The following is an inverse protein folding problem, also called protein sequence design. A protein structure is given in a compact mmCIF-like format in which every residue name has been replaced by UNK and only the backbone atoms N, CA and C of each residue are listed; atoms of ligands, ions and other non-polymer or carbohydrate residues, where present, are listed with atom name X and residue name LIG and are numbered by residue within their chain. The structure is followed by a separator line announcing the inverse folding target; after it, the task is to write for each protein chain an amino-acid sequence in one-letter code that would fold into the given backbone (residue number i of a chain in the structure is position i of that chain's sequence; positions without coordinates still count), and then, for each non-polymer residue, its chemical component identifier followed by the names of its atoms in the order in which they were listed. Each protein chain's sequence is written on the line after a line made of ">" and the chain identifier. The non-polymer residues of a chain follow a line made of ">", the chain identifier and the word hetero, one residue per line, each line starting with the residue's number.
data_IF_550805416278
#
_entry.id   IF_550805416278
#
_cell.length_a   1.000
_cell.length_b   1.000
_cell.length_c   1.000
_cell.angle_alpha   90.00
_cell.angle_beta   90.00
_cell.angle_gamma   90.00
#
_symmetry.space_group_name_H-M   'P 1'
#
loop_
_entity.id
_entity.type
_entity.pdbx_description
1 polymer ?
#
# COMPACT_ATOMS: atom_id res chain seq x y z
N UNK A 1 10.42 27.13 4.60
CA UNK A 1 11.18 26.26 4.44
C UNK A 1 12.43 26.21 3.97
N UNK A 2 12.74 24.87 4.36
CA UNK A 2 14.55 24.74 3.84
C UNK A 2 14.50 24.29 2.18
N UNK A 3 15.12 24.86 1.65
CA UNK A 3 15.87 24.58 0.48
C UNK A 3 15.89 22.85 0.67
N UNK A 4 15.13 21.79 -0.53
CA UNK A 4 15.32 20.57 -0.83
C UNK A 4 16.63 20.64 -1.66
N UNK A 5 18.16 20.12 -0.89
CA UNK A 5 18.68 20.32 -1.69
C UNK A 5 18.79 18.96 -2.06
N UNK A 6 19.87 19.21 -3.37
CA UNK A 6 20.28 17.75 -4.41
C UNK A 6 20.46 16.67 -3.77
N UNK A 7 20.22 15.92 -4.14
CA UNK A 7 20.64 14.32 -3.94
C UNK A 7 22.23 14.25 -4.59
N UNK A 8 23.40 13.47 -3.15
CA UNK A 8 24.40 13.67 -3.93
C UNK A 8 24.65 12.41 -4.66
N UNK A 9 25.75 12.32 -5.61
CA UNK A 9 25.94 11.01 -6.18
C UNK A 9 25.91 9.68 -5.79
N UNK A 10 24.98 8.86 -6.35
CA UNK A 10 25.17 7.37 -6.27
C UNK A 10 26.36 6.85 -6.58
N UNK A 11 26.56 6.15 -4.96
CA UNK A 11 27.84 5.51 -4.98
C UNK A 11 28.16 4.60 -6.01
N UNK A 12 29.57 3.83 -6.06
CA UNK A 12 30.39 2.83 -6.83
C UNK A 12 29.35 2.52 -7.19
N UNK A 13 28.21 1.56 -7.07
CA UNK A 13 27.22 0.38 -7.84
C UNK A 13 26.33 1.37 -8.64
N UNK A 14 27.21 1.80 -10.10
CA UNK A 14 26.41 2.30 -10.65
C UNK A 14 25.12 1.59 -11.42
N UNK A 15 24.05 2.37 -12.07
CA UNK A 15 22.76 1.58 -12.52
C UNK A 15 23.61 0.64 -13.93
N UNK A 16 24.85 1.17 -14.89
CA UNK A 16 24.96 1.26 -15.68
C UNK A 16 24.70 -0.34 -16.34
N UNK A 17 24.65 -1.05 -15.62
CA UNK A 17 24.61 -2.60 -15.90
C UNK A 17 23.27 -2.86 -16.15
N UNK A 18 22.10 -2.15 -15.84
CA UNK A 18 20.37 -2.10 -15.91
C UNK A 18 19.80 -2.86 -17.69
N UNK A 19 19.81 -4.07 -17.51
CA UNK A 19 19.08 -4.35 -18.55
C UNK A 19 17.80 -4.84 -18.61
N UNK A 20 16.86 -4.42 -19.53
CA UNK A 20 15.57 -4.83 -20.22
C UNK A 20 15.93 -6.39 -20.13
N UNK A 21 15.06 -7.36 -19.95
CA UNK A 21 14.66 -8.69 -20.28
C UNK A 21 14.25 -8.59 -21.39
N UNK A 22 13.43 -8.21 -22.57
CA UNK A 22 12.83 -7.74 -24.04
C UNK A 22 13.76 -6.36 -24.34
N UNK A 23 14.04 -5.79 -25.20
CA UNK A 23 14.77 -5.18 -25.98
C UNK A 23 13.79 -4.20 -25.89
N UNK A 24 12.15 -4.40 -26.50
CA UNK A 24 11.05 -3.16 -26.72
C UNK A 24 10.86 -3.14 -25.16
N UNK A 25 11.15 -3.81 -23.74
CA UNK A 25 10.37 -3.15 -22.69
C UNK A 25 10.74 -1.41 -22.47
N UNK A 26 12.16 -0.77 -23.10
CA UNK A 26 12.25 0.46 -23.38
C UNK A 26 11.21 1.39 -24.10
N UNK A 27 10.39 1.24 -24.46
CA UNK A 27 9.10 1.70 -25.13
C UNK A 27 7.98 1.89 -24.45
N UNK A 28 7.98 1.37 -23.23
CA UNK A 28 6.75 0.80 -22.46
C UNK A 28 6.87 1.77 -21.67
N UNK A 29 5.73 2.42 -20.85
CA UNK A 29 5.52 3.26 -19.84
C UNK A 29 6.04 2.37 -18.49
N UNK A 30 7.14 3.63 -17.48
CA UNK A 30 7.56 2.80 -16.35
C UNK A 30 6.63 2.91 -15.06
N UNK A 31 6.62 2.63 -14.59
CA UNK A 31 5.92 2.76 -13.56
C UNK A 31 6.51 2.32 -12.31
N UNK A 32 7.06 3.36 -10.91
CA UNK A 32 7.69 2.79 -10.05
C UNK A 32 6.63 2.99 -8.92
N UNK A 33 7.07 2.10 -8.24
CA UNK A 33 6.19 1.18 -6.94
C UNK A 33 6.89 2.00 -5.78
N UNK A 34 6.78 3.46 -5.38
CA UNK A 34 7.23 3.73 -4.27
C UNK A 34 6.69 3.74 -2.72
N UNK A 35 7.37 3.30 -1.84
CA UNK A 35 6.59 2.62 -0.57
C UNK A 35 6.73 3.60 0.66
N UNK A 36 7.58 4.77 0.35
CA UNK A 36 8.22 5.93 1.33
C UNK A 36 9.05 5.21 2.12
N UNK A 37 9.58 4.11 2.10
CA UNK A 37 11.43 3.38 2.65
C UNK A 37 11.91 4.00 2.06
N UNK A 38 13.82 3.68 2.75
CA UNK A 38 15.03 3.93 2.53
C UNK A 38 15.32 3.50 1.03
N UNK A 39 14.63 2.21 1.06
CA UNK A 39 15.12 1.25 -0.35
C UNK A 39 14.30 1.70 -1.93
N UNK A 40 12.96 1.94 -1.44
CA UNK A 40 12.63 2.20 -2.62
C UNK A 40 13.04 4.34 -3.09
N UNK A 41 13.25 4.75 -2.07
CA UNK A 41 14.30 5.69 -2.26
C UNK A 41 15.24 6.14 -2.82
N UNK A 42 15.79 5.13 -2.16
CA UNK A 42 17.40 4.45 -3.54
C UNK A 42 17.10 4.14 -4.94
N UNK A 43 15.73 3.41 -4.99
CA UNK A 43 15.66 2.93 -6.20
C UNK A 43 15.28 3.80 -6.99
N UNK A 44 14.82 5.20 -6.44
CA UNK A 44 13.79 6.16 -6.84
C UNK A 44 15.03 7.11 -7.84
N UNK A 45 16.15 7.13 -6.87
CA UNK A 45 17.20 8.31 -7.38
C UNK A 45 17.97 7.43 -8.35
N UNK A 46 18.18 5.92 -8.18
CA UNK A 46 19.25 5.26 -8.91
C UNK A 46 18.03 5.49 -10.45
N UNK A 47 16.83 5.20 -10.64
CA UNK A 47 16.49 4.98 -12.07
C UNK A 47 16.53 7.09 -12.53
N UNK A 48 16.65 7.87 -11.77
CA UNK A 48 16.24 9.09 -11.84
C UNK A 48 18.03 9.90 -12.57
N UNK A 49 18.64 9.22 -11.62
CA UNK A 49 20.46 9.99 -12.32
C UNK A 49 20.83 9.22 -13.43
N UNK A 50 19.90 7.89 -13.88
CA UNK A 50 20.25 6.71 -14.86
C UNK A 50 19.47 7.39 -15.97
N UNK A 51 18.63 8.70 -16.09
CA UNK A 51 17.89 8.80 -16.95
C UNK A 51 16.30 7.53 -17.35
N UNK A 52 16.61 6.89 -16.17
CA UNK A 52 15.59 5.55 -17.22
C UNK A 52 13.71 6.33 -16.99
N UNK A 53 13.87 7.05 -15.90
CA UNK A 53 12.39 7.43 -16.21
C UNK A 53 12.29 9.31 -17.40
N UNK A 54 11.52 8.98 -17.62
CA UNK A 54 10.93 9.77 -18.87
C UNK A 54 9.28 10.25 -18.60
N UNK A 55 9.14 10.99 -18.41
CA UNK A 55 7.40 11.64 -18.16
C UNK A 55 6.55 11.59 -19.68
N UNK A 56 7.44 11.78 -20.60
CA UNK A 56 6.31 12.07 -22.27
C UNK A 56 5.94 10.32 -22.65
N UNK A 57 6.83 9.37 -21.79
CA UNK A 57 6.42 8.36 -21.95
C UNK A 57 5.41 7.37 -21.54
N UNK A 58 4.87 7.93 -20.69
CA UNK A 58 3.46 7.73 -19.73
C UNK A 58 4.29 7.38 -18.07
N UNK A 59 5.46 7.44 -18.19
CA UNK A 59 6.59 6.79 -16.59
C UNK A 59 5.45 7.79 -15.73
N UNK A 60 5.73 7.16 -14.58
CA UNK A 60 4.86 7.28 -13.53
C UNK A 60 5.38 6.93 -12.01
N UNK A 61 5.62 7.57 -10.84
CA UNK A 61 5.78 7.63 -9.55
C UNK A 61 4.50 7.56 -8.40
N UNK A 62 4.55 6.34 -7.90
CA UNK A 62 3.11 6.49 -7.32
C UNK A 62 3.74 5.47 -5.69
N UNK A 63 2.88 6.49 -4.60
CA UNK A 63 3.27 6.36 -3.26
C UNK A 63 1.36 5.91 -3.03
N UNK A 64 1.22 4.18 -2.56
CA UNK A 64 0.21 4.11 -2.21
C UNK A 64 -0.08 4.48 -0.66
N UNK A 65 -0.55 5.44 -0.01
CA UNK A 65 -1.33 5.58 1.08
C UNK A 65 -1.70 4.63 1.66
N UNK A 66 -1.75 3.90 2.53
CA UNK A 66 -2.69 3.18 3.20
C UNK A 66 -2.78 3.88 4.67
N UNK A 67 -2.54 4.67 4.80
CA UNK A 67 -2.83 5.60 6.24
C UNK A 67 -2.08 4.75 7.23
N UNK A 68 -1.74 4.15 7.12
CA UNK A 68 -0.85 3.48 8.62
C UNK A 68 0.87 3.12 8.34
N UNK A 69 1.27 4.14 7.69
CA UNK A 69 2.28 4.74 7.90
C UNK A 69 3.19 5.66 9.09
N UNK A 70 3.92 5.56 9.31
CA UNK A 70 4.82 6.65 10.42
C UNK A 70 4.65 7.94 10.18
N UNK A 71 4.21 8.81 10.64
CA UNK A 71 4.17 10.12 10.47
C UNK A 71 5.76 10.60 9.43
N UNK A 72 6.62 10.46 9.90
CA UNK A 72 8.11 10.73 9.04
C UNK A 72 8.07 10.35 7.63
N UNK A 73 7.41 9.25 7.23
CA UNK A 73 6.88 9.03 5.90
C UNK A 73 6.55 9.42 5.44
N UNK A 74 5.61 10.57 5.36
CA UNK A 74 4.78 11.32 4.79
C UNK A 74 5.98 12.38 4.68
N UNK A 75 6.79 12.80 5.54
CA UNK A 75 7.28 14.16 5.35
C UNK A 75 8.81 13.78 4.43
N UNK A 76 8.98 12.52 4.23
CA UNK A 76 10.25 11.96 3.87
C UNK A 76 9.39 11.47 2.01
N UNK A 77 8.23 11.27 1.60
CA UNK A 77 7.87 11.25 0.64
C UNK A 77 7.83 12.26 0.40
N UNK A 78 6.86 13.42 1.05
CA UNK A 78 6.74 14.28 0.47
C UNK A 78 8.17 14.96 0.08
N UNK A 79 9.11 15.24 0.82
CA UNK A 79 10.70 15.82 -0.05
C UNK A 79 10.99 15.28 -1.09
N UNK A 80 10.57 13.35 -0.98
CA UNK A 80 10.92 12.87 -2.67
C UNK A 80 10.46 13.65 -3.86
N UNK A 81 8.77 13.65 -3.30
CA UNK A 81 7.78 13.96 -4.57
C UNK A 81 8.20 15.62 -5.04
N UNK A 82 8.80 16.24 -4.22
CA UNK A 82 9.23 17.68 -4.57
C UNK A 82 10.40 17.82 -4.91
N UNK A 83 11.56 17.01 -5.42
CA UNK A 83 12.56 17.25 -5.91
C UNK A 83 12.37 16.16 -7.34
N UNK A 84 11.36 15.32 -7.70
CA UNK A 84 11.27 14.54 -8.57
C UNK A 84 10.37 15.08 -9.49
N UNK A 85 9.22 16.14 -9.38
CA UNK A 85 8.45 16.78 -10.17
C UNK A 85 9.77 18.44 -10.15
N UNK A 86 10.21 18.84 -9.10
CA UNK A 86 11.18 20.10 -9.33
C UNK A 86 12.18 19.94 -10.33
N UNK A 87 12.69 19.23 -9.79
CA UNK A 87 14.27 18.67 -10.78
C UNK A 87 13.86 17.76 -12.13
N UNK A 88 13.06 16.93 -12.11
CA UNK A 88 13.16 15.86 -12.93
C UNK A 88 11.93 15.91 -14.27
N UNK A 89 11.01 16.61 -13.55
CA UNK A 89 9.63 16.70 -14.56
C UNK A 89 8.61 15.45 -14.14
N UNK A 90 9.33 14.39 -13.60
CA UNK A 90 8.49 13.22 -13.76
C UNK A 90 7.50 13.30 -12.64
N UNK A 91 6.00 12.92 -13.11
CA UNK A 91 5.01 12.68 -12.58
C UNK A 91 4.78 12.02 -11.08
N UNK A 92 4.15 12.62 -9.95
CA UNK A 92 4.65 11.74 -9.12
C UNK A 92 2.99 11.77 -7.82
N UNK A 93 2.52 10.43 -8.07
CA UNK A 93 1.20 10.53 -7.50
C UNK A 93 1.09 9.87 -5.78
N UNK A 94 0.35 10.44 -4.69
CA UNK A 94 -0.19 9.56 -3.62
C UNK A 94 -1.60 9.25 -3.77
N UNK A 95 -1.91 7.85 -3.78
CA UNK A 95 -2.63 7.52 -4.56
C UNK A 95 -3.64 6.62 -2.93
N UNK A 96 -5.00 6.88 -2.09
CA UNK A 96 -5.42 6.16 -1.32
C UNK A 96 -6.54 5.10 -1.95
N UNK A 97 -7.20 4.51 -1.17
CA UNK A 97 -7.86 3.26 -1.64
C UNK A 97 -8.76 3.89 -0.84
N UNK A 98 -9.84 3.70 -1.71
CA UNK A 98 -11.51 4.18 -1.44
C UNK A 98 -12.79 3.28 -2.30
N UNK A 99 -13.54 3.47 -1.38
CA UNK A 99 -14.58 2.44 -2.03
C UNK A 99 -15.89 3.51 -2.10
N UNK A 100 -16.25 2.73 -3.14
CA UNK A 100 -17.85 3.93 -3.41
C UNK A 100 -19.08 3.06 -4.04
N UNK A 101 -20.27 3.79 -3.68
CA UNK A 101 -21.77 2.87 -3.87
C UNK A 101 -22.18 2.90 -5.18
N UNK A 102 -22.15 1.68 -5.79
CA UNK A 102 -23.19 1.70 -7.53
C UNK A 102 -23.63 0.04 -7.12
N UNK A 103 -24.14 0.27 -8.09
CA UNK A 103 -25.34 -0.74 -8.78
C UNK A 103 -24.17 -2.02 -9.76
N UNK A 104 -23.87 -3.27 -9.01
CA UNK A 104 -23.96 -4.29 -9.86
C UNK A 104 -24.59 -5.64 -10.18
N UNK A 105 -24.52 -5.67 -11.14
CA UNK A 105 -25.94 -6.62 -11.67
C UNK A 105 -27.37 -6.61 -11.23
N UNK A 106 -27.39 -5.44 -10.84
CA UNK A 106 -28.66 -4.95 -10.26
C UNK A 106 -28.95 -4.46 -8.85
N UNK A 107 -28.39 -5.04 -7.83
CA UNK A 107 -27.92 -4.87 -6.82
C UNK A 107 -27.05 -3.90 -6.27
N UNK A 108 -27.29 -2.86 -5.31
CA UNK A 108 -26.59 -1.93 -4.72
C UNK A 108 -25.36 -2.61 -3.58
N UNK A 109 -23.89 -2.04 -4.23
CA UNK A 109 -22.86 -2.61 -3.15
C UNK A 109 -21.50 -1.52 -3.09
N UNK A 110 -21.10 -1.62 -2.17
CA UNK A 110 -19.94 -1.18 -1.98
C UNK A 110 -18.82 -1.16 -3.25
N UNK A 111 -17.89 -0.57 -4.17
CA UNK A 111 -16.97 -1.12 -4.91
C UNK A 111 -15.30 -0.37 -4.77
N UNK A 112 -14.77 -1.02 -4.80
CA UNK A 112 -13.30 -0.80 -4.46
C UNK A 112 -12.88 0.45 -5.89
N UNK A 113 -11.87 1.22 -5.12
CA UNK A 113 -11.35 2.19 -6.47
C UNK A 113 -10.13 2.74 -5.73
N UNK A 114 -9.69 3.96 -6.56
CA UNK A 114 -8.54 4.57 -5.60
C UNK A 114 -9.08 6.22 -5.57
N UNK A 115 -8.07 7.20 -4.95
CA UNK A 115 -8.64 8.67 -4.99
C UNK A 115 -7.24 9.12 -4.73
N UNK A 116 -7.21 10.25 -5.64
CA UNK A 116 -5.97 11.18 -5.46
C UNK A 116 -5.96 11.78 -4.28
N UNK A 117 -5.03 12.10 -3.40
CA UNK A 117 -4.59 13.26 -2.46
C UNK A 117 -3.27 13.97 -2.44
N UNK A 118 -3.33 15.34 -2.28
CA UNK A 118 -1.98 16.02 -1.66
C UNK A 118 -1.45 15.71 -0.78
N UNK A 119 -0.46 16.40 -1.04
CA UNK A 119 0.84 15.92 0.67
C UNK A 119 0.59 16.97 1.39
N UNK A 120 -0.48 17.14 1.76
CA UNK A 120 -0.81 17.94 3.45
C UNK A 120 -2.06 17.00 3.79
N UNK A 121 -2.20 17.04 5.06
CA UNK A 121 -3.30 16.20 5.71
C UNK A 121 -4.59 16.94 5.61
N UNK A 122 -5.79 15.58 5.41
CA UNK A 122 -7.25 15.96 4.88
C UNK A 122 -7.43 17.15 6.37
N UNK A 123 -8.01 18.08 6.27
CA UNK A 123 -8.80 18.96 6.93
C UNK A 123 -10.12 19.36 6.30
N UNK A 124 -10.85 20.21 7.08
CA UNK A 124 -12.13 20.84 6.60
C UNK A 124 -11.92 21.85 5.13
N UNK A 125 -10.90 22.44 5.60
CA UNK A 125 -9.83 23.61 4.45
C UNK A 125 -9.30 22.45 3.52
N UNK A 126 -8.81 21.73 3.86
CA UNK A 126 -8.30 20.64 2.70
C UNK A 126 -8.64 19.08 2.43
N UNK A 127 -9.71 19.10 1.65
CA UNK A 127 -10.73 18.37 1.46
C UNK A 127 -9.87 17.01 0.76
N UNK A 128 -9.22 17.62 -0.33
CA UNK A 128 -8.25 16.50 -1.09
C UNK A 128 -6.73 16.23 -0.12
N UNK A 129 -6.57 16.25 0.97
CA UNK A 129 -5.34 15.63 1.79
C UNK A 129 -5.48 14.40 2.21
N UNK A 130 -4.17 14.46 2.79
CA UNK A 130 -4.04 12.31 2.49
C UNK A 130 -4.57 12.64 4.42
N UNK A 131 -5.04 10.93 4.46
CA UNK A 131 -5.58 10.28 5.52
C UNK A 131 -3.98 9.48 6.10
N UNK A 132 -3.81 9.98 7.68
CA UNK A 132 -2.66 8.91 8.47
C UNK A 132 -2.70 8.51 10.04
N UNK A 133 -4.25 8.89 10.16
CA UNK A 133 -4.85 8.21 11.36
C UNK A 133 -5.17 6.37 11.06
N UNK A 134 -5.10 5.65 9.87
CA UNK A 134 -5.35 4.39 9.73
C UNK A 134 -6.73 4.64 9.23
N UNK A 135 -7.46 5.14 9.05
CA UNK A 135 -8.68 5.46 7.98
C UNK A 135 -8.73 4.65 6.45
N UNK A 136 -7.67 4.65 6.15
CA UNK A 136 -7.62 3.91 4.56
C UNK A 136 -7.91 2.35 4.72
N UNK A 137 -6.52 2.14 5.44
CA UNK A 137 -6.61 0.61 6.32
C UNK A 137 -7.70 0.06 6.89
N UNK A 138 -8.53 0.72 7.73
CA UNK A 138 -9.60 0.30 8.46
C UNK A 138 -10.87 0.14 7.70
N UNK A 139 -10.87 1.13 6.18
CA UNK A 139 -12.12 1.14 5.11
C UNK A 139 -11.81 -0.03 4.26
N UNK A 140 -10.57 -0.62 4.06
CA UNK A 140 -10.44 -2.04 3.43
C UNK A 140 -11.05 -3.04 4.41
N UNK A 141 -10.73 -2.91 5.89
CA UNK A 141 -10.65 -3.88 6.75
C UNK A 141 -12.71 -4.07 6.75
N UNK A 142 -13.05 -2.97 7.04
CA UNK A 142 -14.41 -3.14 7.25
C UNK A 142 -15.36 -3.38 5.91
N UNK A 143 -14.59 -3.02 4.80
CA UNK A 143 -15.15 -3.53 3.31
C UNK A 143 -15.61 -4.96 3.31
N UNK A 144 -13.90 -5.45 3.59
CA UNK A 144 -14.08 -7.02 3.46
C UNK A 144 -14.67 -7.72 4.79
N UNK A 145 -14.47 -7.63 5.98
CA UNK A 145 -15.10 -7.84 7.02
C UNK A 145 -14.59 -8.58 7.78
N UNK A 146 -12.81 -8.70 7.73
CA UNK A 146 -11.85 -9.64 8.47
C UNK A 146 -10.10 -8.70 8.48
N UNK A 147 -9.90 -8.75 9.16
CA UNK A 147 -8.33 -8.75 9.42
C UNK A 147 -7.53 -9.49 8.50
N UNK A 148 -6.48 -8.64 8.12
CA UNK A 148 -5.51 -9.82 7.05
C UNK A 148 -5.06 -10.31 7.91
N UNK A 149 -4.30 -11.80 7.84
CA UNK A 149 -3.19 -12.59 7.41
C UNK A 149 -2.04 -12.72 7.26
N UNK A 150 -0.90 -13.51 7.85
CA UNK A 150 0.16 -13.85 7.45
C UNK A 150 -0.17 -14.88 6.04
N UNK A 151 -1.18 -15.39 5.94
CA UNK A 151 -1.17 -16.45 4.35
C UNK A 151 -2.08 -15.53 3.64
N UNK A 152 -3.01 -14.43 4.25
CA UNK A 152 -3.58 -13.58 3.23
C UNK A 152 -3.81 -12.36 3.30
N UNK A 153 -3.27 -11.76 2.16
CA UNK A 153 -2.68 -10.43 2.82
C UNK A 153 -3.65 -9.37 1.60
N UNK A 154 -5.22 -9.08 1.79
CA UNK A 154 -5.65 -8.49 1.17
C UNK A 154 -4.85 -7.05 1.15
N UNK A 155 -4.46 -6.51 2.49
CA UNK A 155 -3.74 -5.36 2.09
C UNK A 155 -3.04 -4.90 1.22
N UNK A 156 -2.02 -5.80 0.86
CA UNK A 156 -1.37 -5.41 -0.69
C UNK A 156 -2.12 -5.61 -1.62
N UNK A 157 -2.95 -6.74 -2.20
CA UNK A 157 -3.54 -6.64 -3.12
C UNK A 157 -4.83 -5.43 -2.82
N UNK A 158 -5.44 -5.09 -1.94
CA UNK A 158 -6.24 -3.94 -2.66
C UNK A 158 -5.41 -2.48 -2.39
N UNK A 159 -5.22 -2.24 -1.33
CA UNK A 159 -4.41 -0.94 -0.86
C UNK A 159 -3.32 -0.68 -1.20
N UNK A 160 -2.82 -1.66 -2.80
CA UNK A 160 -1.20 -1.30 -3.52
C UNK A 160 -1.62 -1.92 -5.09
N UNK A 161 -1.60 -3.36 -4.90
CA UNK A 161 -2.20 -3.26 -6.10
C UNK A 161 -3.21 -3.14 -7.08
N UNK A 162 -4.01 -3.94 -6.90
CA UNK A 162 -5.52 -2.65 -7.58
C UNK A 162 -5.89 -1.65 -7.30
N UNK A 163 -5.38 -0.46 -6.21
CA UNK A 163 -5.73 0.68 -6.47
C UNK A 163 -4.76 0.70 -7.03
N UNK A 164 -3.03 0.62 -7.68
CA UNK A 164 -2.28 1.06 -8.58
C UNK A 164 -2.81 0.88 -9.65
N UNK A 165 -3.66 -0.45 -10.30
CA UNK A 165 -4.14 -1.44 -11.36
C UNK A 165 -5.41 0.17 -12.13
N UNK A 166 -6.19 0.04 -10.65
CA UNK A 166 -7.26 1.27 -11.16
C UNK A 166 -6.49 2.54 -12.29
N UNK A 167 -5.61 2.85 -10.77
CA UNK A 167 -5.10 4.68 -11.52
C UNK A 167 -4.37 4.36 -12.94
N UNK A 168 -3.97 3.32 -12.77
CA UNK A 168 -3.08 3.35 -14.77
C UNK A 168 -4.25 3.18 -15.57
N UNK A 169 -5.01 2.39 -15.41
CA UNK A 169 -6.83 2.31 -16.40
C UNK A 169 -6.80 3.89 -16.55
N UNK A 170 -7.20 4.54 -16.03
CA UNK A 170 -7.64 5.70 -16.12
C UNK A 170 -5.95 7.03 -16.61
N UNK A 171 -4.98 6.51 -16.34
CA UNK A 171 -3.69 7.39 -16.15
C UNK A 171 -3.19 7.43 -17.93
N UNK A 172 -2.86 6.53 -18.18
CA UNK A 172 -3.02 5.46 -19.30
C UNK A 172 -3.51 6.50 -20.35
N UNK A 173 -4.83 6.50 -19.79
CA UNK A 173 -5.94 6.65 -21.48
C UNK A 173 -5.38 7.98 -21.52
N UNK A 174 -4.49 8.83 -20.97
CA UNK A 174 -3.92 10.12 -21.02
C UNK A 174 -5.08 11.15 -21.34
N UNK A 175 -6.00 10.99 -20.39
CA UNK A 175 -7.14 12.35 -19.89
C UNK A 175 -6.89 13.04 -18.99
N UNK A 176 -7.06 14.32 -18.86
CA UNK A 176 -6.87 15.19 -17.69
C UNK A 176 -7.01 14.91 -16.44
N UNK A 177 -8.31 14.92 -16.42
CA UNK A 177 -8.96 14.20 -14.68
C UNK A 177 -9.68 12.41 -14.96
N UNK A 178 -9.66 12.10 -13.51
CA UNK A 178 -10.12 11.10 -13.51
C UNK A 178 -11.76 11.02 -13.85
N UNK A 179 -12.45 9.85 -13.86
CA UNK A 179 -13.88 10.03 -14.07
C UNK A 179 -14.49 9.91 -12.19
N UNK A 180 -15.74 10.43 -12.32
CA UNK A 180 -16.24 10.45 -11.30
C UNK A 180 -17.26 9.06 -11.65
N UNK A 181 -17.11 8.24 -10.28
CA UNK A 181 -17.72 7.01 -10.34
C UNK A 181 -18.83 6.80 -8.88
N UNK A 182 -19.53 6.10 -9.00
CA UNK A 182 -20.89 6.04 -7.78
C UNK A 182 -21.69 6.59 -8.31
N UNK A 183 -23.37 6.48 -7.84
CA UNK A 183 -24.31 6.83 -8.32
C UNK A 183 -24.63 8.00 -8.14
N UNK A 184 -25.51 8.78 -8.55
CA UNK A 184 -25.92 10.30 -8.40
C UNK A 184 -26.52 10.76 -6.90
N UNK A 185 -27.20 10.25 -6.56
CA UNK A 185 -27.91 10.06 -5.96
C UNK A 185 -27.21 10.86 -4.27
N UNK A 186 -28.03 11.25 -3.33
CA UNK A 186 -27.58 12.16 -2.26
C UNK A 186 -27.34 11.53 -1.28
N UNK A 187 -27.73 10.02 -1.44
CA UNK A 187 -27.83 9.19 -0.01
C UNK A 187 -27.59 7.65 0.06
N UNK A 188 -27.19 6.94 0.67
CA UNK A 188 -27.02 5.73 0.55
C UNK A 188 -27.69 4.87 0.04
N UNK A 189 -27.72 4.08 -1.23
CA UNK A 189 -28.97 3.30 -1.98
C UNK A 189 -28.40 1.51 -1.30
N UNK A 190 -27.66 1.51 -0.29
CA UNK A 190 -27.71 0.31 0.45
C UNK A 190 -28.40 -0.13 1.64
N UNK A 191 -29.61 -0.84 1.28
CA UNK A 191 -30.29 -1.41 2.05
C UNK A 191 -29.64 -2.37 3.09
N UNK A 192 -30.19 -2.40 4.84
CA UNK A 192 -29.54 -3.40 5.56
C UNK A 192 -30.23 -4.94 4.85
N UNK A 193 -31.09 -5.12 5.22
CA UNK A 193 -31.61 -6.03 4.91
C UNK A 193 -31.23 -7.19 3.40
N UNK A 194 -31.25 -6.14 2.23
CA UNK A 194 -30.88 -6.71 1.27
C UNK A 194 -29.08 -6.95 1.22
N UNK A 195 -28.34 -6.53 1.83
CA UNK A 195 -26.62 -6.27 2.18
C UNK A 195 -26.52 -8.11 2.83
N UNK A 196 -27.71 -7.97 4.09
CA UNK A 196 -27.36 -9.57 4.94
C UNK A 196 -27.78 -10.15 4.18
N UNK A 197 -28.87 -10.16 3.55
CA UNK A 197 -29.51 -11.35 2.34
C UNK A 197 -28.44 -12.01 1.91
N UNK A 198 -27.40 -10.95 1.01
CA UNK A 198 -26.46 -11.15 0.20
C UNK A 198 -25.34 -11.67 1.06
N UNK A 199 -25.29 -11.41 2.09
CA UNK A 199 -24.16 -11.93 3.03
C UNK A 199 -24.23 -13.48 3.59
N UNK A 200 -25.61 -13.58 3.85
CA UNK A 200 -25.98 -14.81 3.78
C UNK A 200 -25.93 -15.66 2.34
N UNK A 201 -26.29 -15.38 1.67
CA UNK A 201 -26.48 -16.17 -0.17
C UNK A 201 -25.26 -16.36 -0.42
N UNK A 202 -24.04 -15.76 0.00
CA UNK A 202 -22.71 -16.01 -0.35
C UNK A 202 -22.39 -16.83 0.66
N UNK A 203 -22.92 -17.50 1.78
CA UNK A 203 -22.39 -18.79 2.26
C UNK A 203 -21.64 -17.72 3.95
N UNK A 204 -21.87 -16.31 4.26
CA UNK A 204 -21.78 -15.67 5.68
C UNK A 204 -22.36 -16.20 6.41
N UNK A 205 -22.17 -16.94 8.19
CA UNK A 205 -22.58 -17.25 8.92
C UNK A 205 -22.31 -16.05 10.22
N UNK A 206 -21.70 -15.00 9.92
CA UNK A 206 -21.87 -13.94 10.70
C UNK A 206 -23.15 -13.47 11.30
N UNK A 207 -23.35 -13.32 12.68
CA UNK A 207 -24.81 -12.68 13.52
C UNK A 207 -24.84 -10.66 12.58
N UNK A 208 -26.17 -10.87 12.80
CA UNK A 208 -26.53 -9.58 11.64
C UNK A 208 -25.94 -8.01 12.53
N UNK A 209 -25.81 -8.20 13.72
CA UNK A 209 -25.26 -6.97 14.36
C UNK A 209 -23.82 -6.94 14.61
N UNK A 210 -23.26 -8.15 14.87
CA UNK A 210 -21.40 -7.98 13.75
C UNK A 210 -21.20 -7.29 12.95
N UNK A 211 -22.15 -8.51 12.12
CA UNK A 211 -21.91 -7.83 10.47
C UNK A 211 -22.27 -6.51 10.54
N UNK A 212 -23.06 -5.72 10.77
CA UNK A 212 -23.20 -4.41 10.30
C UNK A 212 -22.23 -3.66 11.63
N UNK A 213 -21.90 -4.34 12.49
CA UNK A 213 -20.61 -3.36 13.61
C UNK A 213 -19.40 -3.54 12.33
N UNK A 214 -19.01 -4.35 11.73
CA UNK A 214 -17.97 -4.86 11.14
C UNK A 214 -17.70 -3.80 9.57
N UNK A 215 -19.32 -3.65 9.26
CA UNK A 215 -19.28 -2.68 7.65
C UNK A 215 -19.32 -1.32 8.78
N UNK A 216 -19.43 -0.72 9.27
CA UNK A 216 -19.93 0.37 10.08
C UNK A 216 -19.15 1.66 9.08
N UNK A 217 -17.71 1.58 9.00
CA UNK A 217 -16.52 2.48 9.04
C UNK A 217 -16.76 2.35 7.75
N UNK A 218 -16.89 1.32 6.72
CA UNK A 218 -16.64 1.63 5.21
C UNK A 218 -18.33 2.33 4.47
N UNK A 219 -19.65 2.21 5.71
CA UNK A 219 -20.46 2.42 5.12
C UNK A 219 -20.34 3.73 5.16
N UNK A 220 -20.03 4.61 6.26
CA UNK A 220 -19.66 6.44 6.36
C UNK A 220 -19.10 7.04 5.40
N UNK A 221 -18.27 6.01 4.86
CA UNK A 221 -17.37 6.33 3.47
C UNK A 221 -18.18 7.14 2.48
N UNK A 222 -17.71 8.50 1.63
CA UNK A 222 -18.03 8.38 0.42
C UNK A 222 -18.82 7.72 -0.74
N UNK A 223 -20.40 8.00 -0.67
CA UNK A 223 -20.76 7.03 -1.68
C UNK A 223 -20.51 6.58 -3.07
N UNK A 224 -19.31 8.25 -3.59
CA UNK A 224 -18.85 8.57 -4.50
C UNK A 224 -17.35 8.93 -4.90
N UNK A 225 -16.74 8.87 -5.98
CA UNK A 225 -15.72 9.03 -5.79
C UNK A 225 -15.96 10.41 -6.73
N UNK A 226 -15.40 11.52 -5.96
CA UNK A 226 -15.10 12.83 -7.04
C UNK A 226 -13.99 12.86 -8.51
N UNK A 227 -14.79 13.49 -9.50
CA UNK A 227 -13.83 13.33 -10.61
C UNK A 227 -12.41 14.63 -10.46
N UNK A 228 -11.05 14.05 -10.55
CA UNK A 228 -9.44 14.93 -10.08
C UNK A 228 -9.34 15.07 -10.80
N UNK A 229 -8.57 16.42 -11.37
CA UNK A 229 -7.72 16.85 -12.11
C UNK A 229 -6.19 16.72 -12.07
N UNK A 230 -5.51 16.12 -12.49
CA UNK A 230 -4.38 15.23 -12.39
C UNK A 230 -3.49 16.19 -12.41
N UNK A 231 -3.35 17.66 -12.49
CA UNK A 231 -2.75 18.90 -12.35
C UNK A 231 -2.86 19.32 -11.19
N UNK A 232 -4.07 19.14 -10.23
CA UNK A 232 -4.16 19.44 -8.86
C UNK A 232 -3.26 18.62 -7.56
N UNK A 233 -3.14 17.62 -8.40
CA UNK A 233 -2.17 16.36 -7.36
C UNK A 233 -0.84 16.22 -7.71
N UNK A 234 -0.34 16.30 -9.09
CA UNK A 234 0.90 15.99 -9.77
C UNK A 234 1.81 17.23 -10.52
N UNK A 235 2.76 17.55 -10.35
CA UNK A 235 3.32 18.92 -11.65
C UNK A 235 4.98 17.94 -12.06
N UNK A 236 4.95 18.11 -13.48
CA UNK A 236 4.04 18.69 -14.20
C UNK A 236 3.12 17.64 -14.55
N UNK A 237 1.91 17.28 -14.17
CA UNK A 237 0.60 16.45 -15.17
C UNK A 237 0.21 16.96 -16.57
N UNK A 238 1.07 16.82 -17.76
CA UNK A 238 1.48 17.04 -18.57
C UNK A 238 0.48 15.78 -19.64
N UNK A 239 -0.13 15.87 -20.53
CA UNK A 239 -0.28 14.81 -21.89
C UNK A 239 1.11 14.08 -22.11
N UNK A 240 1.08 12.74 -22.29
CA UNK A 240 2.17 11.71 -22.87
C UNK A 240 2.11 12.49 -24.19
N UNK A 241 3.44 11.99 -25.06
CA UNK A 241 3.61 11.88 -26.58
C UNK A 241 4.62 10.74 -26.34
N UNK A 242 3.77 9.45 -26.28
CA UNK A 242 4.07 8.27 -26.70
C UNK A 242 2.85 6.92 -27.68
N UNK A 243 3.67 7.16 -28.62
CA UNK A 243 3.43 6.32 -29.72
C UNK A 243 2.94 5.20 -29.32
N UNK A 244 3.32 4.46 -28.77
CA UNK A 244 3.06 3.39 -27.89
C UNK A 244 1.56 3.23 -27.37
N UNK A 245 1.46 4.61 -26.50
CA UNK A 245 -0.14 4.64 -25.69
C UNK A 245 -0.97 5.17 -26.62
N UNK A 246 -0.36 6.14 -27.46
CA UNK A 246 -1.70 6.51 -28.44
C UNK A 246 -2.32 5.17 -29.49
N UNK A 247 -1.51 4.33 -30.29
CA UNK A 247 -1.52 2.88 -30.89
C UNK A 247 -2.49 1.88 -30.08
N UNK A 248 -2.32 2.01 -28.96
CA UNK A 248 -2.77 0.86 -28.27
C UNK A 248 -3.92 0.90 -27.05
N UNK A 249 -4.54 2.70 -26.82
CA UNK A 249 -5.42 3.21 -25.72
C UNK A 249 -6.88 3.15 -26.79
N UNK A 250 -7.97 2.82 -26.89
CA UNK A 250 -8.98 2.72 -27.21
C UNK A 250 -10.36 3.47 -26.35
N UNK A 251 -10.60 4.56 -26.57
CA UNK A 251 -11.65 5.41 -25.84
C UNK A 251 -11.66 6.31 -24.70
N UNK A 252 -12.27 5.88 -23.49
CA UNK A 252 -12.07 6.54 -22.48
C UNK A 252 -11.37 5.92 -21.29
N UNK A 253 -10.84 4.84 -21.26
CA UNK A 253 -9.74 3.97 -20.22
C UNK A 253 -9.69 2.69 -21.15
N UNK A 254 -8.19 2.43 -20.71
CA UNK A 254 -7.49 0.90 -20.66
C UNK A 254 -8.26 -0.06 -20.59
N UNK A 255 -8.60 -0.95 -20.89
CA UNK A 255 -8.72 -2.83 -20.87
C UNK A 255 -7.42 -3.63 -20.00
N UNK A 256 -7.75 -3.66 -19.18
CA UNK A 256 -6.83 -4.98 -19.00
C UNK A 256 -6.98 -6.22 -19.41
N UNK A 257 -6.69 -6.99 -20.53
CA UNK A 257 -6.92 -8.06 -20.96
C UNK A 257 -5.84 -8.77 -22.25
N UNK A 258 -6.22 -8.71 -23.45
CA UNK A 258 -5.95 -9.08 -24.52
C UNK A 258 -5.41 -7.95 -25.53
N UNK A 259 -5.93 -6.69 -25.07
CA UNK A 259 -6.25 -5.57 -25.80
C UNK A 259 -5.33 -4.11 -24.78
N UNK A 260 -4.53 -4.73 -24.04
CA UNK A 260 -3.58 -3.83 -23.06
C UNK A 260 -2.50 -2.76 -23.19
N UNK A 261 -2.70 -1.86 -22.60
CA UNK A 261 -1.44 -0.99 -22.61
C UNK A 261 0.00 -1.70 -21.77
N UNK A 262 0.59 -2.56 -21.89
CA UNK A 262 1.83 -3.30 -21.33
C UNK A 262 2.87 -1.97 -20.46
N UNK A 263 3.42 -2.06 -19.09
CA UNK A 263 3.71 -1.59 -18.52
C UNK A 263 5.04 -2.45 -18.15
N UNK A 264 6.16 -1.45 -17.26
CA UNK A 264 6.84 -2.10 -16.40
C UNK A 264 7.09 -1.78 -14.81
N UNK A 265 7.29 -2.19 -13.97
CA UNK A 265 6.76 -1.94 -12.55
C UNK A 265 8.55 -2.15 -11.66
N UNK A 266 8.85 -1.35 -11.38
CA UNK A 266 10.26 -1.14 -10.76
C UNK A 266 9.65 -1.16 -9.42
N UNK A 267 10.23 -2.20 -8.46
CA UNK A 267 10.00 -2.70 -7.30
C UNK A 267 11.42 -2.55 -6.63
N UNK A 268 11.61 -1.29 -5.39
CA UNK A 268 12.31 -1.79 -4.19
C UNK A 268 13.00 -3.04 -3.63
N UNK A 269 13.35 -3.93 -4.10
CA UNK A 269 14.09 -5.02 -3.25
C UNK A 269 15.06 -5.50 -3.73
N UNK A 270 16.23 -5.69 -2.76
CA UNK A 270 17.68 -5.83 -2.22
C UNK A 270 17.82 -7.23 -2.46
N UNK A 271 19.21 -6.84 -2.83
CA UNK A 271 19.85 -8.44 -3.23
C UNK A 271 19.65 -9.69 -1.92
N UNK A 272 19.71 -9.16 -0.78
CA UNK A 272 19.71 -9.60 0.52
C UNK A 272 18.28 -10.25 0.76
N UNK A 273 17.52 -10.19 0.54
CA UNK A 273 15.99 -10.09 0.01
C UNK A 273 15.60 -11.75 -0.79
N UNK A 274 16.39 -12.41 -1.33
CA UNK A 274 16.19 -13.14 -2.38
C UNK A 274 14.48 -14.04 -2.06
N UNK A 275 14.25 -14.32 -1.15
CA UNK A 275 12.72 -14.59 -1.08
C UNK A 275 11.77 -13.96 -1.82
N UNK A 276 12.02 -12.30 -1.38
CA UNK A 276 11.30 -11.39 -1.53
C UNK A 276 11.19 -11.17 -3.28
N UNK A 277 12.35 -11.60 -4.11
CA UNK A 277 12.85 -11.54 -5.12
C UNK A 277 12.20 -12.66 -6.00
N UNK A 278 12.20 -13.86 -5.34
CA UNK A 278 11.76 -15.25 -6.01
C UNK A 278 10.06 -14.67 -6.34
N UNK A 279 9.25 -14.75 -5.42
CA UNK A 279 8.43 -14.34 -5.56
C UNK A 279 7.55 -13.40 -6.98
N UNK A 280 8.43 -12.06 -7.03
CA UNK A 280 7.86 -11.27 -8.12
C UNK A 280 8.54 -12.04 -9.36
N UNK A 281 9.66 -13.12 -9.21
CA UNK A 281 10.14 -13.47 -10.59
C UNK A 281 9.10 -14.66 -10.95
N UNK A 282 8.11 -15.09 -9.65
CA UNK A 282 7.39 -16.29 -10.23
C UNK A 282 5.86 -15.84 -10.66
N UNK A 283 5.54 -14.38 -10.37
CA UNK A 283 4.52 -13.43 -10.72
C UNK A 283 4.47 -13.17 -12.24
N UNK A 284 5.87 -12.81 -12.58
CA UNK A 284 6.06 -12.39 -14.00
C UNK A 284 6.29 -13.87 -15.32
N UNK A 285 6.38 -14.98 -14.72
CA UNK A 285 6.16 -15.89 -15.51
C UNK A 285 4.94 -16.65 -16.02
N UNK A 286 3.63 -16.06 -15.32
CA UNK A 286 1.83 -15.96 -16.02
C UNK A 286 1.91 -18.04 -15.35
N UNK A 287 2.41 -18.71 -14.74
CA UNK A 287 1.66 -19.57 -14.63
C UNK A 287 0.15 -19.90 -14.15
N UNK A 288 -0.34 -20.46 -13.87
CA UNK A 288 -1.49 -21.10 -13.71
C UNK A 288 -1.81 -20.42 -12.02
N UNK A 289 -1.00 -20.65 -10.78
CA UNK A 289 -0.42 -20.01 -10.07
C UNK A 289 -0.23 -19.11 -9.61
N UNK A 290 0.27 -18.10 -10.67
CA UNK A 290 1.01 -16.73 -10.89
C UNK A 290 -0.40 -15.65 -10.78
N UNK A 291 -0.25 -14.97 -9.38
CA UNK A 291 -1.10 -13.54 -9.32
C UNK A 291 -0.98 -12.35 -10.24
N UNK A 292 0.00 -12.79 -10.99
CA UNK A 292 0.45 -11.81 -12.29
C UNK A 292 -0.46 -10.89 -12.90
N UNK A 293 -0.43 -10.18 -13.09
CA UNK A 293 -1.18 -8.97 -13.85
C UNK A 293 -0.94 -8.89 -15.16
N UNK A 294 -1.97 -8.99 -16.44
CA UNK A 294 -1.68 -9.40 -17.70
C UNK A 294 -1.23 -7.76 -17.86
N UNK A 295 -0.19 -7.50 -18.35
CA UNK A 295 0.47 -6.37 -19.05
C UNK A 295 1.19 -5.92 -18.01
N UNK A 296 1.94 -6.29 -16.84
CA UNK A 296 2.63 -6.16 -16.02
C UNK A 296 3.94 -6.50 -16.32
N UNK A 297 5.18 -5.72 -16.82
CA UNK A 297 6.48 -6.78 -16.55
C UNK A 297 7.18 -5.86 -15.56
N UNK A 298 7.80 -7.35 -13.84
CA UNK A 298 8.15 -6.51 -12.60
C UNK A 298 9.47 -6.45 -13.24
N UNK A 299 10.31 -5.32 -12.41
CA UNK A 299 11.81 -5.26 -12.05
C UNK A 299 12.14 -5.30 -10.88
N UNK A 300 13.62 -5.56 -10.61
CA UNK A 300 14.09 -5.42 -9.03
C UNK A 300 15.56 -4.74 -9.66
N UNK A 301 15.84 -3.54 -9.99
CA UNK A 301 16.94 -3.18 -10.42
C UNK A 301 17.96 -3.35 -8.97
N UNK A 302 17.60 -2.92 -7.95
CA UNK A 302 18.53 -2.96 -6.95
C UNK A 302 18.83 -4.43 -6.49
N UNK A 303 18.07 -5.10 -6.72
CA UNK A 303 18.05 -6.81 -6.46
C UNK A 303 19.42 -7.33 -7.21
N UNK A 304 19.44 -6.85 -9.01
CA UNK A 304 20.08 -7.33 -9.98
C UNK A 304 20.97 -6.40 -10.24
N UNK A 305 21.44 -5.49 -9.27
CA UNK A 305 22.66 -4.77 -8.81
C UNK A 305 24.07 -5.08 -7.85
N UNK A 306 22.89 -6.31 -6.94
CA UNK A 306 23.47 -6.68 -5.26
C UNK A 306 23.43 -5.22 -4.94
N UNK A 307 22.29 -4.83 -4.54
CA UNK A 307 22.74 -3.82 -3.25
C UNK A 307 21.72 -4.38 -2.24
N UNK A 308 22.61 -4.40 -1.35
CA UNK A 308 22.02 -4.99 0.31
C UNK A 308 21.87 -3.79 1.18
N UNK A 309 21.28 -4.07 2.42
CA UNK A 309 20.95 -2.96 3.35
C UNK A 309 21.72 -2.06 3.45
N UNK A 310 22.86 -2.37 3.86
CA UNK A 310 24.04 -1.78 4.07
C UNK A 310 24.38 -0.90 3.40
N UNK A 311 24.40 -1.11 1.82
CA UNK A 311 24.73 -0.10 0.69
C UNK A 311 23.49 0.92 0.92
N UNK A 312 22.07 0.63 1.04
CA UNK A 312 21.05 1.20 1.39
C UNK A 312 21.09 2.28 2.78
N UNK A 313 21.78 1.99 3.44
CA UNK A 313 21.87 2.78 5.22
C UNK A 313 23.49 3.53 4.25
N UNK A 314 24.81 3.52 3.81
CA UNK A 314 25.51 4.05 3.27
C UNK A 314 25.32 4.89 2.19
N UNK A 315 24.14 4.93 1.52
CA UNK A 315 23.46 5.91 0.18
C UNK A 315 22.82 7.10 1.16
N UNK A 316 22.16 6.27 2.28
CA UNK A 316 21.29 7.75 2.76
C UNK A 316 22.59 8.24 3.87
N UNK A 317 23.16 8.05 4.79
CA UNK A 317 24.05 8.35 5.45
C UNK A 317 24.95 9.66 4.44
N UNK A 318 25.24 9.56 3.14
CA UNK A 318 25.59 10.36 2.28
C UNK A 318 24.93 11.83 2.37
N UNK A 319 23.65 11.47 2.71
CA UNK A 319 22.14 12.74 1.96
C UNK A 319 22.05 13.24 3.34
N UNK A 320 22.22 14.72 2.85
CA UNK A 320 21.44 15.46 4.12
C UNK A 320 20.53 15.52 4.83
N UNK A 321 19.06 14.79 3.74
CA UNK A 321 17.89 14.30 4.29
C UNK A 321 17.74 12.89 4.22
N UNK A 322 16.83 12.47 4.99
CA UNK A 322 16.69 10.92 4.58
C UNK A 322 15.91 10.61 5.20
N UNK A 323 14.88 9.58 5.38
CA UNK A 323 13.83 8.71 6.46
C UNK A 323 14.47 9.07 7.80
N UNK A 324 13.68 9.35 9.01
CA UNK A 324 14.52 9.54 9.94
C UNK A 324 13.76 8.77 11.05
N UNK A 325 13.90 7.41 10.92
CA UNK A 325 13.49 6.08 11.54
C UNK A 325 14.81 5.51 11.90
N UNK A 326 15.11 5.17 13.20
CA UNK A 326 15.80 4.44 12.96
C UNK A 326 16.11 2.92 12.81
N UNK A 327 17.02 2.61 12.12
CA UNK A 327 17.28 1.14 11.29
C UNK A 327 17.18 -0.04 12.48
N UNK A 328 17.64 0.09 13.60
CA UNK A 328 17.82 -0.41 14.92
C UNK A 328 16.81 -0.77 15.93
N UNK A 329 15.31 0.41 15.72
CA UNK A 329 14.46 0.15 16.51
C UNK A 329 13.51 -0.23 16.41
N UNK A 330 13.42 -1.34 15.73
CA UNK A 330 12.26 -2.10 14.90
C UNK A 330 11.02 -1.23 13.99
N UNK A 331 11.29 0.25 13.98
CA UNK A 331 10.54 1.11 13.07
C UNK A 331 11.22 0.72 11.66
N UNK A 332 9.89 1.25 11.02
CA UNK A 332 10.16 1.26 9.50
C UNK A 332 9.18 2.10 9.40
N UNK A 333 8.79 2.49 7.81
CA UNK A 333 7.63 3.33 7.32
C UNK A 333 6.23 2.53 7.93
N UNK A 334 5.88 1.53 7.91
CA UNK A 334 4.87 0.65 8.32
C UNK A 334 5.17 0.50 9.76
N UNK A 335 4.16 1.14 10.80
CA UNK A 335 4.68 0.82 12.18
C UNK A 335 4.77 -0.40 12.80
N UNK A 336 3.70 -1.37 13.22
CA UNK A 336 3.12 -2.03 13.93
C UNK A 336 3.29 -3.19 12.87
N UNK A 337 3.19 -3.37 10.96
CA UNK A 337 2.57 -4.32 10.63
C UNK A 337 2.95 -5.65 10.72
N UNK A 338 1.82 -6.40 10.63
CA UNK A 338 1.53 -8.09 10.99
C UNK A 338 2.44 -8.86 10.47
N UNK A 339 2.84 -8.50 9.27
CA UNK A 339 4.25 -9.16 8.39
C UNK A 339 5.63 -8.86 8.94
N UNK A 340 5.69 -8.23 9.55
CA UNK A 340 6.67 -7.81 10.98
C UNK A 340 6.87 -9.01 11.60
N UNK A 341 8.16 -9.36 12.06
CA UNK A 341 8.70 -10.49 12.80
C UNK A 341 8.75 -10.48 14.53
N UNK A 342 7.84 -11.02 15.12
CA UNK A 342 7.98 -10.15 16.76
C UNK A 342 8.51 -9.59 17.22
N UNK A 343 10.22 -10.24 16.81
CA UNK A 343 11.78 -9.00 17.47
C UNK A 343 11.26 -7.92 16.75
N UNK A 344 11.12 -7.86 15.65
CA UNK A 344 10.90 -6.25 15.45
C UNK A 344 9.48 -5.15 15.41
N UNK A 345 8.13 -6.36 16.44
CA UNK A 345 7.28 -5.52 16.77
C UNK A 345 7.39 -4.97 18.27
N UNK A 346 8.22 -5.87 18.97
CA UNK A 346 8.78 -5.50 20.58
C UNK A 346 9.47 -4.61 20.07
N UNK A 347 10.60 -4.02 19.34
CA UNK A 347 11.46 -3.43 19.47
C UNK A 347 10.64 -1.91 19.42
N UNK A 348 9.98 -2.04 18.24
CA UNK A 348 9.09 -0.59 17.54
C UNK A 348 8.25 -0.48 18.97
N UNK A 349 7.67 -1.56 20.11
CA UNK A 349 6.84 -1.34 20.42
C UNK A 349 7.49 -0.69 22.19
N UNK A 350 8.77 -1.07 22.21
CA UNK A 350 9.82 -0.40 23.26
C UNK A 350 10.30 0.87 23.10
N UNK A 351 10.27 1.15 21.49
CA UNK A 351 11.04 2.70 20.97
C UNK A 351 9.88 3.91 21.04
N UNK A 352 8.75 3.40 20.54
CA UNK A 352 7.42 4.58 20.77
C UNK A 352 6.94 4.66 22.14
N UNK A 353 7.60 3.47 23.04
CA UNK A 353 7.03 3.95 24.48
C UNK A 353 5.74 4.22 24.79
N UNK A 354 5.01 4.65 25.96
CA UNK A 354 3.77 4.83 26.12
C UNK A 354 3.83 5.57 25.16
N UNK A 355 3.05 5.83 24.41
CA UNK A 355 3.05 7.48 23.16
C UNK A 355 2.33 8.76 24.35
N UNK A 356 3.50 9.91 24.26
CA UNK A 356 3.74 11.11 25.29
C UNK A 356 2.57 11.58 24.45
N UNK A 357 2.78 11.89 23.13
CA UNK A 357 2.13 12.51 21.91
C UNK A 357 1.07 12.21 22.00
N UNK A 358 -0.24 13.46 22.33
CA UNK A 358 -1.51 12.90 22.51
C UNK A 358 -2.24 13.18 21.05
N UNK A 359 -1.51 13.68 20.06
CA UNK A 359 -1.55 13.90 18.14
C UNK A 359 -1.71 12.11 18.15
N UNK A 360 -0.76 11.45 18.26
CA UNK A 360 -0.24 9.88 18.11
C UNK A 360 -1.48 8.84 18.92
N UNK A 361 -2.40 9.17 19.42
CA UNK A 361 -2.98 8.16 20.30
C UNK A 361 -4.30 7.67 18.88
N UNK A 362 -4.37 6.42 19.57
CA UNK A 362 -5.47 6.03 18.34
C UNK A 362 -5.35 6.25 16.84
N UNK A 363 -3.99 6.41 16.48
CA UNK A 363 -2.88 6.35 15.08
C UNK A 363 -2.59 4.83 15.20
N UNK A 364 -1.94 4.46 13.67
CA UNK A 364 -1.10 2.93 13.44
C UNK A 364 0.22 3.36 14.61
N UNK A 365 0.38 4.41 15.10
CA UNK A 365 1.69 4.76 15.75
C UNK A 365 1.31 3.94 17.46
N UNK A 366 -0.09 4.00 17.23
CA UNK A 366 -0.61 3.53 18.96
C UNK A 366 -0.71 2.38 18.77
N UNK A 367 -0.31 1.18 19.73
CA UNK A 367 -0.72 -0.45 19.68
C UNK A 367 -2.18 -0.14 19.87
N UNK A 368 -2.72 0.36 20.82
CA UNK A 368 -3.85 -0.13 21.01
C UNK A 368 -5.05 0.28 19.88
N UNK A 369 -4.57 1.10 18.90
CA UNK A 369 -5.16 1.23 17.29
C UNK A 369 -5.55 -0.45 16.92
N UNK A 370 -4.48 -1.10 16.57
CA UNK A 370 -3.96 -2.12 16.15
C UNK A 370 -4.88 -3.17 17.32
N UNK A 371 -5.09 -3.05 18.62
CA UNK A 371 -5.75 -3.89 19.51
C UNK A 371 -7.55 -3.85 18.93
N UNK A 372 -7.89 -2.44 18.88
CA UNK A 372 -9.11 -2.44 18.66
C UNK A 372 -9.67 -2.76 17.07
N UNK A 373 -8.90 -2.34 16.08
CA UNK A 373 -9.14 -3.62 14.73
C UNK A 373 -8.92 -4.60 14.89
N UNK A 374 -8.05 -5.23 15.49
CA UNK A 374 -8.48 -6.74 16.02
C UNK A 374 -9.16 -7.49 16.70
N UNK A 375 -9.94 -6.89 17.79
CA UNK A 375 -10.75 -6.66 18.51
C UNK A 375 -12.21 -6.88 17.33
N UNK A 376 -12.67 -5.68 16.52
CA UNK A 376 -13.40 -5.22 15.90
C UNK A 376 -13.59 -6.40 14.36
N UNK A 377 -12.59 -6.39 13.69
CA UNK A 377 -12.48 -7.22 12.74
C UNK A 377 -11.99 -9.04 12.85
N UNK A 378 -11.24 -9.28 13.68
CA UNK A 378 -10.95 -10.32 13.97
C UNK A 378 -12.11 -11.26 14.23
N UNK A 379 -12.07 -12.70 13.90
CA UNK A 379 -13.15 -13.73 14.26
C UNK A 379 -13.11 -14.40 15.36
N UNK A 380 -13.92 -14.09 15.93
CA UNK A 380 -14.51 -14.79 17.18
C UNK A 380 -15.06 -15.67 17.37
N UNK A 381 -15.28 -16.85 17.39
CA UNK A 381 -15.68 -18.14 17.27
C UNK A 381 -16.67 -18.46 18.26
N UNK A 382 -16.61 -17.77 19.76
CA UNK A 382 -17.99 -18.01 20.34
C UNK A 382 -19.04 -16.94 19.94
N UNK A 383 -18.92 -15.44 19.62
CA UNK A 383 -19.68 -14.38 19.52
C UNK A 383 -20.08 -14.57 17.98
N UNK A 384 -18.87 -14.69 17.54
CA UNK A 384 -19.66 -15.12 15.40
C UNK A 384 -20.75 -16.58 15.40
N UNK A 385 -21.00 -17.07 16.45
CA UNK A 385 -21.52 -19.06 16.66
C UNK A 385 -21.28 -19.86 15.29
N UNK A 386 -19.58 -19.86 15.84
CA UNK A 386 -19.02 -20.60 14.47
C UNK A 386 -18.38 -22.18 15.28
N UNK A 387 -18.38 -23.07 14.47
CA UNK A 387 -18.18 -24.26 14.83
C UNK A 387 -16.50 -24.62 14.83
N UNK A 388 -15.68 -24.66 15.79
CA UNK A 388 -14.26 -25.12 15.79
C UNK A 388 -14.14 -26.75 15.30
N UNK A 389 -13.44 -26.51 13.54
CA UNK A 389 -13.29 -27.85 13.23
C UNK A 389 -11.96 -28.55 14.14
N UNK A 390 -11.73 -27.41 14.57
CA UNK A 390 -10.19 -28.07 14.85
C UNK A 390 -9.94 -26.99 16.69
N UNK A 391 -9.38 -27.88 17.36
CA UNK A 391 -8.68 -27.25 18.20
C UNK A 391 -7.90 -25.78 17.88
N UNK A 392 -8.21 -24.93 18.04
CA UNK A 392 -7.37 -23.77 17.93
C UNK A 392 -6.85 -22.85 19.36
N UNK A 393 -5.05 -22.74 19.74
CA UNK A 393 -5.30 -21.87 20.67
C UNK A 393 -6.02 -20.54 21.56
N UNK A 394 -6.77 -20.10 21.31
CA UNK A 394 -7.85 -19.38 21.08
C UNK A 394 -8.83 -19.08 20.96
N UNK A 395 -10.09 -18.88 21.26
CA UNK A 395 -11.51 -18.76 20.28
C UNK A 395 -11.47 -17.60 19.76
N UNK A 396 -10.58 -16.97 19.96
CA UNK A 396 -10.09 -15.61 18.48
C UNK A 396 -9.02 -16.05 17.53
N UNK A 397 -8.93 -15.14 16.27
CA UNK A 397 -8.13 -15.24 15.07
C UNK A 397 -8.23 -13.81 14.71
N UNK A 398 -7.08 -13.25 15.28
CA UNK A 398 -6.66 -11.96 14.77
C UNK A 398 -5.54 -11.91 13.55
N UNK A 399 -4.81 -10.99 13.64
CA UNK A 399 -3.73 -10.39 12.72
C UNK A 399 -2.70 -11.78 12.08
N UNK A 400 -2.51 -12.68 13.64
CA UNK A 400 -1.66 -13.58 13.65
C UNK A 400 -2.31 -15.24 13.15
N UNK A 401 -3.40 -14.78 12.84
CA UNK A 401 -3.81 -16.50 12.27
C UNK A 401 -4.35 -17.49 13.40
N UNK A 402 -4.91 -18.47 12.83
CA UNK A 402 -5.68 -19.55 14.28
C UNK A 402 -4.70 -20.52 14.71
N UNK A 403 -3.29 -20.13 14.19
CA UNK A 403 -2.60 -21.01 14.74
C UNK A 403 -1.60 -20.50 15.85
N UNK A 404 -1.55 -19.75 15.81
CA UNK A 404 -1.06 -18.27 16.51
C UNK A 404 -1.02 -17.98 18.33
N UNK A 405 -0.62 -18.03 18.94
CA UNK A 405 -1.25 -17.84 20.53
C UNK A 405 -0.96 -15.78 20.79
N UNK A 406 -0.25 -15.73 19.37
CA UNK A 406 0.05 -14.18 19.84
C UNK A 406 -0.67 -13.38 18.81
N UNK A 407 -1.12 -12.06 19.91
CA UNK A 407 -1.90 -10.87 19.09
C UNK A 407 -1.34 -9.63 19.68
N UNK A 408 -1.82 -8.60 19.30
CA UNK A 408 -1.71 -7.25 19.74
C UNK A 408 -2.00 -6.91 21.03
N UNK A 409 -2.95 -7.77 21.56
CA UNK A 409 -3.44 -7.45 23.01
C UNK A 409 -1.85 -7.72 23.53
N UNK A 410 -1.80 -9.00 23.41
CA UNK A 410 -0.68 -10.11 24.33
C UNK A 410 0.75 -9.47 24.32
N UNK A 411 0.89 -8.49 22.96
CA UNK A 411 2.15 -7.64 22.92
C UNK A 411 1.90 -6.51 23.56
N UNK A 412 1.14 -5.77 23.72
CA UNK A 412 0.34 -4.25 24.70
C UNK A 412 0.51 -4.72 25.97
N UNK A 413 0.08 -5.69 26.91
CA UNK A 413 0.43 -6.48 27.94
C UNK A 413 1.85 -6.49 28.58
N UNK A 414 2.58 -7.41 27.55
CA UNK A 414 3.79 -8.02 27.48
C UNK A 414 4.74 -6.95 28.20
N UNK A 415 5.62 -7.39 29.28
CA UNK A 415 7.04 -6.12 29.67
C UNK A 415 7.73 -5.95 28.99
N UNK A 416 8.00 -4.43 28.85
CA UNK A 416 9.38 -4.00 28.19
C UNK A 416 10.58 -4.29 28.25
N UNK A 417 10.62 -5.78 28.66
CA UNK A 417 12.22 -5.79 29.05
C UNK A 417 12.97 -6.36 28.19
N UNK A 418 14.03 -6.95 28.15
CA UNK A 418 15.09 -7.91 26.90
C UNK A 418 14.61 -9.54 27.54
N UNK A 419 13.90 -9.67 28.38
CA UNK A 419 14.55 -11.05 29.04
C UNK A 419 13.05 -12.19 28.98
N UNK A 420 12.01 -11.21 27.92
CA UNK A 420 10.13 -11.86 28.16
C UNK A 420 10.75 -11.91 26.12
N UNK A 421 11.89 -12.04 25.51
CA UNK A 421 11.88 -12.23 24.49
C UNK A 421 11.92 -13.96 24.57
N UNK A 422 11.96 -14.74 25.27
CA UNK A 422 12.22 -16.03 25.49
C UNK A 422 10.86 -16.70 24.91
N UNK A 423 9.68 -16.43 25.35
CA UNK A 423 8.44 -16.62 25.64
C UNK A 423 7.81 -16.93 23.96
N UNK A 424 8.44 -16.33 23.04
CA UNK A 424 8.12 -15.67 21.91
C UNK A 424 8.97 -15.92 20.69
N UNK A 425 10.15 -16.99 20.97
CA UNK A 425 11.22 -17.19 20.19
C UNK A 425 10.80 -17.89 19.10
N UNK A 426 10.18 -18.79 19.31
CA UNK A 426 9.77 -19.33 17.87
C UNK A 426 9.29 -19.31 16.81
N UNK A 427 8.61 -18.11 16.88
CA UNK A 427 7.69 -17.21 15.81
C UNK A 427 8.28 -16.34 14.86
N UNK A 428 9.64 -16.12 14.76
CA UNK A 428 10.33 -15.19 13.69
C UNK A 428 9.80 -15.88 12.76
N UNK A 429 8.51 -15.30 12.16
CA UNK A 429 8.14 -14.72 10.49
C UNK A 429 9.14 -13.64 9.80
N UNK A 430 9.54 -14.27 8.50
CA UNK A 430 10.44 -13.12 7.88
C UNK A 430 9.15 -12.01 7.45
N UNK A 431 9.78 -10.83 7.51
CA UNK A 431 8.70 -9.31 6.72
C UNK A 431 8.50 -9.93 5.45
N UNK A 432 7.88 -11.03 4.92
CA UNK A 432 7.11 -11.04 3.90
C UNK A 432 6.65 -10.12 2.75
N UNK A 433 6.61 -8.82 3.40
CA UNK A 433 5.60 -7.62 2.76
C UNK A 433 6.47 -7.47 1.12
N UNK A 434 6.28 -8.28 0.20
CA UNK A 434 6.96 -8.09 -1.48
C UNK A 434 6.19 -8.02 -2.14
N UNK A 435 4.71 -7.41 -2.55
CA UNK A 435 3.88 -7.24 -3.59
C UNK A 435 3.99 -6.32 -4.16
#
# INVERSE_FOLDING_TARGET
>A
MREVQSIQAIGPKSICDFKYASPSHHELPHVLKFSGGQTSGMLLFTLLEAGLLVAKRGDVVIFNNTSAEHPKTYEFTRLCKQLVENKYGIPFFWLEYQTYEDARSGEYTRLPSYRLVNTEPMSETNPDGYHWRGEVYEELLSWIGFVPTVFQCPCTQSLKLETTRAFLKEWFANKPETKRLGHFGKSSRLEDDELYERHLRNGGGVPRDIFFEKKQFARARPIYRPAQPYSDFSFPARRFQSLYIDENVFGESVIFGEDDVEYLSFVGLRSDEPHRAAKVRQRNSGGPESAGYHGEHAYMPLFDMGITKEDVEDFWEKQRWRLELASGDGLSNCVFCFLKGLKVLRSAHAALGTVVDEELQNTPCDLNWWVNLEQKYGRDMKAEEREMKREIPNDFIGFFGANSAFSYQRLAESPRTKDSLAEFADSVLPCDCTD
#
